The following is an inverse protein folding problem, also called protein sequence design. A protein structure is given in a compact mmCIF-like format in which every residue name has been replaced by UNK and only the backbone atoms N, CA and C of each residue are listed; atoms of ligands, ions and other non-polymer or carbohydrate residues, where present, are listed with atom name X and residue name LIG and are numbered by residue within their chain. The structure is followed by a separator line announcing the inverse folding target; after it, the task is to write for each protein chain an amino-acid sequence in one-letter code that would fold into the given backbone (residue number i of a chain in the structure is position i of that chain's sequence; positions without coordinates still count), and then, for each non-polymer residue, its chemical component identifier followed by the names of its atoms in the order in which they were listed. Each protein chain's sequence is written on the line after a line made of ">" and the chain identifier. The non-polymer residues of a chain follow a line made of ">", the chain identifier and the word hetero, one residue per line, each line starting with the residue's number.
data_IF_802895827212
#
_entry.id   IF_802895827212
#
_cell.length_a   1.000
_cell.length_b   1.000
_cell.length_c   1.000
_cell.angle_alpha   90.00
_cell.angle_beta   90.00
_cell.angle_gamma   90.00
#
_symmetry.space_group_name_H-M   'P 1'
#
loop_
_entity.id
_entity.type
_entity.pdbx_description
1 polymer ?
#
# COMPACT_ATOMS: atom_id res chain seq x y z
N UNK A 1 44.24 8.11 -62.27
CA UNK A 1 42.73 7.87 -61.82
C UNK A 1 43.13 6.49 -60.70
N UNK A 2 43.08 7.05 -59.28
CA UNK A 2 42.74 5.78 -58.40
C UNK A 2 41.23 5.89 -58.14
N UNK A 3 41.14 4.67 -58.29
CA UNK A 3 39.93 4.20 -57.81
C UNK A 3 39.59 3.63 -56.37
N UNK A 4 39.53 4.58 -55.52
CA UNK A 4 39.47 4.16 -53.86
C UNK A 4 38.14 3.13 -53.71
N UNK A 5 38.39 1.77 -53.48
CA UNK A 5 37.90 0.67 -52.58
C UNK A 5 37.28 1.11 -51.68
N UNK A 6 35.66 0.90 -51.48
CA UNK A 6 35.36 0.92 -49.73
C UNK A 6 35.19 0.17 -48.90
N UNK A 7 36.06 -0.05 -47.72
CA UNK A 7 36.34 -0.45 -46.47
C UNK A 7 35.36 -1.35 -46.23
N UNK A 8 35.11 -2.88 -46.08
CA UNK A 8 33.62 -3.11 -45.56
C UNK A 8 33.49 -2.89 -43.77
N UNK A 9 32.80 -1.88 -43.20
CA UNK A 9 32.66 -2.49 -42.05
C UNK A 9 32.14 -3.65 -41.36
N UNK A 10 33.39 -4.38 -40.44
CA UNK A 10 33.20 -5.46 -39.90
C UNK A 10 32.35 -4.85 -38.48
N UNK A 11 30.60 -5.49 -38.48
CA UNK A 11 29.96 -5.35 -37.55
C UNK A 11 30.51 -6.59 -36.90
N UNK A 12 30.83 -6.43 -35.62
CA UNK A 12 30.90 -7.49 -34.70
C UNK A 12 29.50 -7.95 -34.16
N UNK A 13 28.99 -9.26 -33.65
CA UNK A 13 27.89 -10.05 -33.61
C UNK A 13 27.80 -9.53 -31.84
N UNK A 14 27.01 -8.63 -31.27
CA UNK A 14 26.23 -8.52 -30.22
C UNK A 14 26.03 -9.89 -29.65
N UNK A 15 27.07 -10.27 -28.49
CA UNK A 15 26.13 -11.29 -28.02
C UNK A 15 24.93 -11.60 -27.37
N UNK A 16 24.10 -12.78 -28.10
CA UNK A 16 23.01 -12.72 -27.47
C UNK A 16 23.25 -12.52 -26.11
N UNK A 17 22.22 -11.75 -25.25
CA UNK A 17 22.57 -11.36 -24.04
C UNK A 17 21.49 -12.76 -23.41
N UNK A 18 21.74 -13.19 -22.01
CA UNK A 18 21.67 -14.37 -21.91
C UNK A 18 19.97 -13.98 -21.45
N UNK A 19 19.06 -15.12 -21.26
CA UNK A 19 17.54 -15.46 -21.23
C UNK A 19 17.32 -14.14 -19.44
N UNK A 20 16.38 -13.29 -19.82
CA UNK A 20 16.23 -12.26 -19.13
C UNK A 20 15.28 -13.92 -18.06
N UNK A 21 15.45 -14.00 -17.05
CA UNK A 21 14.97 -15.04 -16.13
C UNK A 21 13.55 -14.30 -15.91
N UNK A 22 12.56 -14.38 -16.74
CA UNK A 22 11.00 -13.62 -16.03
C UNK A 22 10.70 -14.46 -14.79
N UNK A 23 11.06 -14.37 -13.56
CA UNK A 23 10.87 -14.73 -12.83
C UNK A 23 9.11 -14.00 -12.14
N UNK A 24 8.10 -14.87 -12.19
CA UNK A 24 7.04 -14.40 -12.53
C UNK A 24 6.58 -13.69 -10.67
N UNK A 25 6.18 -12.15 -10.63
CA UNK A 25 5.89 -11.40 -9.57
C UNK A 25 5.38 -12.58 -8.70
N UNK A 26 5.70 -12.46 -7.30
CA UNK A 26 4.61 -13.03 -6.86
C UNK A 26 3.34 -12.55 -6.39
N UNK A 27 2.30 -13.08 -6.02
CA UNK A 27 0.88 -12.77 -6.24
C UNK A 27 0.63 -13.01 -4.56
N UNK A 28 0.04 -11.86 -3.85
CA UNK A 28 0.28 -11.95 -2.26
C UNK A 28 -1.48 -11.29 -2.32
N UNK A 29 -2.56 -11.61 -1.59
CA UNK A 29 -3.65 -11.51 -1.14
C UNK A 29 -2.99 -10.60 0.81
N UNK A 30 -3.45 -9.17 0.50
CA UNK A 30 -3.48 -8.44 1.80
C UNK A 30 -4.98 -7.84 2.20
N UNK A 31 -5.17 -8.05 3.49
CA UNK A 31 -6.70 -7.95 4.10
C UNK A 31 -6.62 -6.70 4.78
N UNK A 32 -6.97 -6.20 5.43
CA UNK A 32 -6.88 -4.51 6.33
C UNK A 32 -8.00 -4.07 6.45
N UNK A 33 -7.89 -3.73 7.85
CA UNK A 33 -8.87 -2.96 8.78
C UNK A 33 -8.10 -2.00 9.51
N UNK A 34 -9.01 -0.74 9.84
CA UNK A 34 -8.28 0.40 10.89
C UNK A 34 -9.71 0.35 11.88
N UNK A 35 -9.60 0.76 13.18
CA UNK A 35 -10.76 0.88 14.29
C UNK A 35 -10.10 2.17 15.12
N UNK A 36 -10.88 3.15 15.65
CA UNK A 36 -10.40 4.12 16.77
C UNK A 36 -11.84 4.18 17.88
N UNK A 37 -10.87 4.28 19.09
CA UNK A 37 -12.18 4.00 20.06
C UNK A 37 -12.18 5.76 20.08
N UNK A 38 -13.69 6.23 19.87
CA UNK A 38 -14.30 7.56 20.85
C UNK A 38 -13.52 8.46 19.67
N UNK A 39 -13.44 8.25 18.02
CA UNK A 39 -12.87 8.88 17.07
C UNK A 39 -12.68 10.49 17.20
N UNK A 40 -11.50 10.90 17.08
CA UNK A 40 -10.07 10.49 18.13
C UNK A 40 -9.60 10.24 19.27
N UNK A 41 -9.42 9.16 19.36
CA UNK A 41 -8.61 8.57 20.50
C UNK A 41 -7.29 7.59 19.85
N UNK A 42 -8.11 6.58 21.41
CA UNK A 42 -7.11 5.14 20.83
C UNK A 42 -7.13 4.61 19.75
N UNK A 43 -6.48 3.89 19.02
CA UNK A 43 -6.90 3.48 17.95
C UNK A 43 -5.77 2.19 17.43
N UNK A 44 -6.41 1.34 16.60
CA UNK A 44 -5.17 -0.12 15.83
C UNK A 44 -5.98 -0.14 14.83
N UNK A 45 -4.91 -1.04 14.53
CA UNK A 45 -4.97 -1.90 12.58
C UNK A 45 -4.43 -2.95 12.66
N UNK A 46 -5.13 -3.59 11.69
CA UNK A 46 -4.87 -5.12 11.24
C UNK A 46 -4.51 -5.59 9.99
N UNK A 47 -4.29 -6.36 9.67
CA UNK A 47 -3.41 -6.68 7.99
C UNK A 47 -3.40 -8.17 8.18
N UNK A 48 -3.83 -8.47 7.01
CA UNK A 48 -3.62 -10.32 6.99
C UNK A 48 -2.93 -10.27 5.81
N UNK A 49 -1.55 -11.18 5.44
CA UNK A 49 -1.22 -11.02 4.43
C UNK A 49 -0.94 -12.83 4.09
N UNK A 50 -1.36 -13.27 2.69
CA UNK A 50 -1.54 -14.47 2.18
C UNK A 50 -0.51 -14.89 0.82
N UNK A 51 -0.08 -15.35 1.01
CA UNK A 51 0.89 -15.96 -0.29
C UNK A 51 1.57 -17.84 0.25
N UNK A 52 0.95 -18.15 -1.22
CA UNK A 52 1.45 -19.66 -1.50
C UNK A 52 0.87 -20.85 -0.49
N UNK A 53 -0.17 -20.54 0.23
CA UNK A 53 -0.81 -21.27 1.65
C UNK A 53 0.01 -20.98 3.10
N UNK A 54 0.95 -19.94 2.87
CA UNK A 54 1.33 -18.86 4.09
C UNK A 54 0.27 -18.02 4.67
N UNK A 55 0.46 -17.55 5.65
CA UNK A 55 -0.54 -16.71 6.31
C UNK A 55 0.50 -15.45 7.40
N UNK A 56 0.23 -14.22 7.37
CA UNK A 56 0.50 -13.55 8.43
C UNK A 56 -0.17 -12.70 8.67
N UNK A 57 -0.39 -12.34 10.21
CA UNK A 57 -1.16 -11.49 10.65
C UNK A 57 0.09 -10.21 11.12
N UNK A 58 -0.40 -8.87 11.03
CA UNK A 58 0.42 -8.01 11.62
C UNK A 58 -0.71 -6.47 12.12
N UNK A 59 -0.37 -6.17 13.53
CA UNK A 59 -1.52 -5.37 14.01
C UNK A 59 -0.65 -4.24 14.73
N UNK A 60 -1.18 -3.33 14.78
CA UNK A 60 -0.52 -2.24 16.12
C UNK A 60 -1.77 -1.05 16.36
N UNK A 61 -0.67 -0.37 16.80
CA UNK A 61 -1.91 0.72 17.58
C UNK A 61 -0.85 2.32 17.75
N UNK A 62 -2.03 3.21 18.24
CA UNK A 62 -1.41 4.47 18.28
C UNK A 62 -2.87 5.23 19.63
N UNK A 63 -2.29 5.73 20.81
CA UNK A 63 -3.17 6.22 22.09
C UNK A 63 -3.88 7.40 21.23
N UNK A 64 -3.31 8.19 20.63
CA UNK A 64 -3.69 9.06 20.19
C UNK A 64 -4.52 9.34 18.46
N UNK A 65 -5.04 9.03 18.30
CA UNK A 65 -5.50 8.68 16.33
C UNK A 65 -6.90 9.11 15.90
N UNK A 66 -7.06 8.68 14.77
CA UNK A 66 -8.71 8.78 13.98
C UNK A 66 -8.60 7.44 13.12
N UNK A 67 -9.54 6.82 12.88
CA UNK A 67 -10.19 5.61 12.34
C UNK A 67 -9.79 5.79 11.12
N UNK A 68 -9.51 7.30 10.29
CA UNK A 68 -8.82 7.04 9.28
C UNK A 68 -7.35 6.73 8.64
N UNK A 69 -6.74 7.36 9.90
CA UNK A 69 -5.18 6.99 10.23
C UNK A 69 -5.15 5.72 10.18
N UNK A 70 -5.93 4.88 11.26
CA UNK A 70 -5.53 3.46 11.29
C UNK A 70 -5.67 2.75 10.07
N UNK A 71 -6.48 2.77 9.18
CA UNK A 71 -7.18 2.15 7.77
C UNK A 71 -5.83 2.62 6.68
N UNK A 72 -5.51 4.04 7.04
CA UNK A 72 -4.12 4.13 6.31
C UNK A 72 -3.16 3.08 6.91
N UNK A 73 -2.71 3.09 8.24
CA UNK A 73 -2.15 2.19 8.19
C UNK A 73 -1.98 0.89 7.94
N UNK A 74 -2.64 0.36 8.58
CA UNK A 74 -2.84 -1.19 7.76
C UNK A 74 -2.72 -1.37 6.47
N UNK A 75 -3.05 -0.52 5.61
CA UNK A 75 -2.59 -0.74 4.35
C UNK A 75 -1.04 -0.45 4.37
N UNK A 76 -0.26 0.65 4.72
CA UNK A 76 0.94 0.98 4.84
C UNK A 76 1.83 -0.10 5.21
N UNK A 77 1.10 -0.91 6.66
CA UNK A 77 1.96 -1.17 7.48
C UNK A 77 2.02 -2.97 6.15
N UNK A 78 0.95 -3.79 5.75
CA UNK A 78 0.69 -4.01 5.12
C UNK A 78 1.54 -4.38 4.10
N UNK A 79 1.93 -3.34 3.09
CA UNK A 79 2.74 -2.88 1.55
C UNK A 79 3.87 -3.16 2.52
N UNK A 80 4.09 -3.02 3.76
CA UNK A 80 5.97 -2.88 3.77
C UNK A 80 6.20 -3.82 4.27
N UNK A 81 5.59 -4.92 4.87
CA UNK A 81 5.70 -6.44 4.71
C UNK A 81 6.51 -7.17 3.84
N UNK A 82 6.38 -6.37 2.96
CA UNK A 82 6.61 -7.32 1.41
C UNK A 82 7.68 -6.84 1.23
N UNK A 83 8.97 -7.98 1.06
CA UNK A 83 10.42 -7.52 1.00
C UNK A 83 10.88 -7.26 -0.51
N UNK A 84 10.11 -8.19 -1.65
CA UNK A 84 10.39 -7.46 -3.13
C UNK A 84 8.67 -7.29 -3.50
N UNK A 85 9.05 -6.68 -5.43
CA UNK A 85 7.64 -6.12 -5.66
C UNK A 85 7.26 -7.74 -5.82
N UNK A 86 6.23 -7.24 -6.22
CA UNK A 86 4.62 -8.01 -5.56
C UNK A 86 3.14 -7.55 -6.87
N UNK A 87 2.53 -8.89 -7.24
CA UNK A 87 0.79 -8.56 -8.02
C UNK A 87 0.19 -8.43 -6.45
N UNK A 88 -0.29 -7.48 -6.15
CA UNK A 88 -1.03 -7.35 -4.78
C UNK A 88 -2.46 -7.38 -5.21
N UNK A 89 -3.23 -8.17 -4.34
CA UNK A 89 -4.97 -8.32 -4.14
C UNK A 89 -4.39 -7.85 -3.07
N UNK A 90 -5.44 -5.94 -2.84
CA UNK A 90 -5.68 -5.22 -1.56
C UNK A 90 -7.42 -5.45 -1.30
N UNK A 91 -7.23 -6.14 -0.34
CA UNK A 91 -9.05 -5.80 0.48
C UNK A 91 -8.54 -5.05 1.34
N UNK A 92 -10.17 -4.12 1.23
CA UNK A 92 -10.38 -3.26 2.35
C UNK A 92 -11.99 -3.09 2.72
N UNK A 93 -12.60 -2.24 3.46
CA UNK A 93 -13.37 -1.66 3.47
C UNK A 93 -13.75 -0.36 3.52
N UNK A 94 -12.44 0.53 3.77
CA UNK A 94 -12.44 1.68 3.11
C UNK A 94 -12.76 3.20 2.78
N UNK A 95 -13.84 3.25 2.68
CA UNK A 95 -14.03 4.11 1.74
C UNK A 95 -13.15 5.21 1.29
N UNK A 96 -12.26 5.71 2.29
CA UNK A 96 -11.65 6.72 2.36
C UNK A 96 -10.26 6.20 2.03
N UNK A 97 -9.64 5.22 1.99
CA UNK A 97 -8.28 5.07 0.92
C UNK A 97 -9.28 3.99 -0.22
N UNK A 98 -10.04 3.72 -0.43
CA UNK A 98 -10.61 3.34 -1.71
C UNK A 98 -10.62 5.02 -2.85
N UNK A 99 -11.28 5.56 -2.51
CA UNK A 99 -11.48 6.90 -3.21
C UNK A 99 -10.09 7.24 -2.99
N UNK A 100 -9.06 7.92 -1.96
CA UNK A 100 -7.83 7.77 -2.59
C UNK A 100 -7.06 7.72 -3.58
N UNK A 101 -7.12 6.35 -3.39
CA UNK A 101 -5.98 5.26 -4.18
C UNK A 101 -6.69 5.45 -5.84
N UNK A 102 -8.30 5.00 -5.76
CA UNK A 102 -9.18 4.45 -7.01
C UNK A 102 -9.14 5.52 -8.11
N UNK A 103 -9.95 6.59 -7.03
CA UNK A 103 -10.72 7.94 -8.02
C UNK A 103 -9.87 9.00 -7.56
N UNK A 104 -8.37 8.99 -8.05
CA UNK A 104 -7.09 9.61 -8.44
C UNK A 104 -6.76 11.17 -7.28
N UNK A 105 -7.57 10.57 -6.01
CA UNK A 105 -7.29 12.01 -4.83
C UNK A 105 -5.95 12.36 -5.08
N UNK A 106 -5.08 10.86 -5.22
CA UNK A 106 -3.33 11.13 -4.55
C UNK A 106 -2.77 11.46 -5.49
N UNK A 107 -3.13 11.27 -6.60
CA UNK A 107 -2.54 12.21 -7.64
C UNK A 107 -2.75 13.63 -8.09
N UNK A 108 -4.13 13.96 -7.55
CA UNK A 108 -4.12 15.40 -7.93
C UNK A 108 -3.71 16.37 -6.31
N UNK A 109 -3.56 15.08 -5.31
CA UNK A 109 -3.10 15.96 -4.33
C UNK A 109 -1.67 16.35 -4.23
N UNK A 110 -0.98 15.16 -5.15
CA UNK A 110 0.38 15.26 -5.39
C UNK A 110 0.60 16.39 -6.40
N UNK A 111 -0.09 17.06 -7.21
CA UNK A 111 -0.22 17.77 -8.65
C UNK A 111 -0.25 19.12 -7.78
N UNK A 112 -1.16 18.99 -7.07
CA UNK A 112 -1.72 20.79 -6.14
C UNK A 112 -0.90 20.98 -5.05
N UNK A 113 0.30 20.09 -4.65
CA UNK A 113 1.35 20.27 -3.67
C UNK A 113 0.49 20.22 -2.07
N UNK A 114 -0.19 19.07 -1.97
CA UNK A 114 -0.86 18.48 -0.84
C UNK A 114 -2.05 19.47 -0.66
N UNK A 115 -2.34 19.91 -1.69
CA UNK A 115 -3.74 20.87 -0.94
C UNK A 115 -5.16 20.33 -1.78
N UNK A 116 -6.03 20.31 -1.03
CA UNK A 116 -7.11 20.07 -1.51
C UNK A 116 -7.60 21.30 -2.66
N UNK A 117 -8.95 21.00 -3.02
CA UNK A 117 -9.66 22.04 -3.94
C UNK A 117 -10.04 23.17 -3.96
N UNK A 118 -10.60 23.36 -2.36
CA UNK A 118 -10.37 24.35 -1.24
C UNK A 118 -8.78 25.00 -0.92
N UNK A 119 -7.74 24.80 -1.27
CA UNK A 119 -6.09 25.15 -0.66
C UNK A 119 -5.89 25.08 0.17
N UNK A 120 -7.01 23.85 0.96
CA UNK A 120 -6.78 23.57 2.71
C UNK A 120 -5.38 22.40 2.46
N UNK A 121 -4.22 22.37 3.43
CA UNK A 121 -3.41 21.21 3.56
C UNK A 121 -4.48 19.66 3.54
N UNK A 122 -4.12 18.59 3.14
CA UNK A 122 -4.32 17.70 2.67
C UNK A 122 -4.23 16.66 4.12
N UNK A 123 -5.19 15.99 4.67
CA UNK A 123 -5.70 15.55 6.13
C UNK A 123 -4.83 14.01 5.87
N UNK A 124 -3.73 13.82 7.06
CA UNK A 124 -2.91 12.60 6.87
C UNK A 124 -1.85 12.68 5.96
N UNK A 125 -1.80 13.77 5.67
CA UNK A 125 -0.02 13.80 4.24
C UNK A 125 0.61 13.39 4.97
N UNK A 126 1.19 13.03 5.88
CA UNK A 126 2.09 12.17 6.18
C UNK A 126 2.12 10.45 6.20
N UNK A 127 1.00 9.74 6.31
CA UNK A 127 0.62 8.74 6.01
C UNK A 127 0.88 8.84 4.51
N UNK A 128 0.05 9.57 4.29
CA UNK A 128 -0.44 9.80 2.46
C UNK A 128 1.46 9.28 1.71
N UNK A 129 2.23 10.01 1.89
CA UNK A 129 3.43 10.58 1.34
C UNK A 129 4.32 9.57 1.83
N UNK A 130 4.07 8.46 2.54
CA UNK A 130 5.03 6.95 3.45
C UNK A 130 4.12 6.05 2.21
N UNK A 131 2.81 6.00 1.76
CA UNK A 131 2.44 5.16 1.54
C UNK A 131 2.33 5.10 -0.18
N UNK A 132 2.50 6.26 -0.84
CA UNK A 132 3.02 6.14 -2.36
C UNK A 132 3.96 5.69 -3.02
N UNK A 133 5.13 5.27 -2.30
CA UNK A 133 6.01 4.69 -2.72
C UNK A 133 6.10 3.09 -3.23
N UNK A 134 5.00 2.63 -1.76
CA UNK A 134 4.69 1.27 -1.96
C UNK A 134 3.59 0.95 -2.80
N UNK A 135 2.99 2.07 -3.13
CA UNK A 135 1.84 1.60 -3.79
C UNK A 135 2.34 1.87 -5.95
N UNK A 136 3.44 2.81 -5.22
CA UNK A 136 4.29 2.13 -6.93
C UNK A 136 5.28 1.57 -7.41
N UNK A 137 5.73 0.62 -5.96
CA UNK A 137 6.44 -0.32 -6.15
C UNK A 137 6.08 -1.99 -6.10
N UNK A 138 4.23 -1.81 -6.13
CA UNK A 138 3.84 -3.04 -6.55
C UNK A 138 2.82 -3.02 -7.60
N UNK A 139 1.85 -4.00 -7.99
CA UNK A 139 1.17 -4.02 -9.32
C UNK A 139 -0.33 -4.16 -8.00
N UNK A 140 -1.06 -3.40 -7.80
CA UNK A 140 -2.29 -3.32 -6.95
C UNK A 140 -3.56 -3.60 -7.67
N UNK A 141 -4.21 -4.68 -7.49
CA UNK A 141 -5.16 -4.53 -7.82
C UNK A 141 -6.14 -4.84 -6.26
N UNK A 142 -7.34 -3.35 -6.26
CA UNK A 142 -7.76 -3.09 -5.25
C UNK A 142 -9.19 -3.55 -5.06
N UNK A 143 -9.38 -3.76 -4.31
CA UNK A 143 -11.01 -4.73 -3.87
C UNK A 143 -11.59 -3.75 -2.72
N UNK A 144 -12.75 -3.50 -3.35
CA UNK A 144 -13.56 -2.81 -2.08
C UNK A 144 -14.41 -3.67 -1.46
N UNK A 145 -14.76 -4.29 -0.27
CA UNK A 145 -15.31 -5.04 0.20
C UNK A 145 -16.29 -4.19 1.01
N UNK A 146 -17.33 -4.91 1.42
CA UNK A 146 -18.36 -3.77 2.23
C UNK A 146 -18.23 -4.68 3.72
N UNK A 147 -17.93 -3.74 4.69
CA UNK A 147 -17.64 -4.12 6.22
C UNK A 147 -19.00 -4.93 6.80
N UNK A 148 -17.97 -5.86 7.60
CA UNK A 148 -19.21 -6.70 8.30
C UNK A 148 -20.39 -7.73 7.60
N UNK A 149 -19.91 -8.17 6.26
CA UNK A 149 -20.47 -8.33 5.47
C UNK A 149 -20.41 -10.04 5.46
N UNK A 150 -19.35 -10.68 6.64
CA UNK A 150 -19.38 -12.14 6.56
C UNK A 150 -17.93 -12.40 5.80
N UNK A 151 -16.79 -11.86 5.51
CA UNK A 151 -15.60 -11.46 4.69
C UNK A 151 -14.84 -12.50 6.02
N UNK A 152 -14.20 -13.54 6.16
CA UNK A 152 -13.79 -14.09 7.23
C UNK A 152 -12.48 -12.84 7.61
N UNK A 153 -11.76 -12.73 6.74
CA UNK A 153 -10.55 -12.07 7.08
C UNK A 153 -10.33 -10.53 7.32
N UNK A 154 -11.31 -10.38 6.87
CA UNK A 154 -12.21 -8.66 7.31
C UNK A 154 -12.34 -8.75 8.81
N UNK A 155 -13.25 -9.72 9.10
CA UNK A 155 -13.55 -9.60 10.38
C UNK A 155 -12.62 -9.68 11.61
N UNK A 156 -11.36 -10.86 11.17
CA UNK A 156 -9.98 -10.99 11.21
C UNK A 156 -9.48 -9.44 12.11
N UNK A 157 -9.26 -9.00 10.86
CA UNK A 157 -8.73 -7.67 10.85
C UNK A 157 -9.03 -6.77 11.99
N UNK A 158 -10.56 -6.80 11.80
CA UNK A 158 -11.00 -5.56 12.70
C UNK A 158 -10.63 -5.89 14.23
N UNK A 159 -10.92 -7.80 14.56
CA UNK A 159 -10.96 -8.15 15.69
C UNK A 159 -9.68 -7.81 16.40
N UNK A 160 -8.21 -7.52 15.28
CA UNK A 160 -6.94 -7.22 15.56
C UNK A 160 -6.71 -6.00 15.94
N UNK A 161 -7.08 -5.19 15.23
CA UNK A 161 -7.57 -4.09 15.38
C UNK A 161 -8.26 -3.08 16.43
N UNK A 162 -9.09 -3.42 17.01
CA UNK A 162 -9.81 -3.31 18.28
C UNK A 162 -8.89 -4.12 19.46
N UNK A 163 -8.11 -5.23 18.97
CA UNK A 163 -7.23 -5.54 20.07
C UNK A 163 -6.70 -4.72 20.37
N UNK A 164 -5.79 -4.13 19.35
CA UNK A 164 -4.81 -3.09 19.99
C UNK A 164 -5.46 -1.69 20.40
N UNK A 165 -6.17 -1.59 19.94
CA UNK A 165 -7.12 0.23 20.37
C UNK A 165 -7.14 0.32 21.91
N UNK A 166 -7.42 -1.03 22.37
CA UNK A 166 -7.84 -1.76 23.64
C UNK A 166 -6.54 -1.44 24.78
N UNK A 167 -5.47 -1.48 24.21
CA UNK A 167 -4.26 -1.46 24.82
C UNK A 167 -4.01 -0.46 25.88
N UNK A 168 -2.99 0.13 26.83
CA UNK A 168 -3.23 0.60 28.12
C UNK A 168 -1.63 1.55 27.60
N UNK A 169 -0.58 0.76 26.56
CA UNK A 169 0.84 0.91 26.35
C UNK A 169 1.29 1.21 24.98
N UNK A 170 -0.09 1.52 24.15
CA UNK A 170 0.14 2.41 22.90
C UNK A 170 0.93 3.58 22.60
N UNK A 171 1.83 3.67 21.76
CA UNK A 171 2.43 4.83 21.50
C UNK A 171 1.57 5.75 21.08
N UNK A 172 2.13 7.17 21.15
CA UNK A 172 1.45 8.45 20.38
C UNK A 172 1.80 8.27 18.79
N UNK A 173 0.07 8.87 18.49
CA UNK A 173 0.52 9.23 16.63
C UNK A 173 1.30 10.57 16.63
N UNK A 174 2.27 10.08 15.53
CA UNK A 174 3.42 10.81 15.24
C UNK A 174 2.63 12.83 14.75
N UNK A 175 1.19 12.12 14.09
CA UNK A 175 0.75 13.29 14.08
C UNK A 175 -0.64 13.71 14.71
N UNK A 176 -0.68 13.42 16.02
CA UNK A 176 -1.51 14.09 16.85
C UNK A 176 -1.37 15.36 17.85
#
# INVERSE_FOLDING_TARGET
>A
MKTDKPVPCRISPLKRGAPVSFCPMKQVSIYTDGSCLNNPGPGGWGAILRYGGHEKELSGGCAGTTNNRMEITAVLEGLSALKEPCVVDLYTDSQYVRKAVSDGWLENWQRNGWRTAAKKPVKNQDLWQRLLPLLKRHTLHFHWIKGHAGHPENERCDALARIQAGRSDLPQDAAA
#
